data_IF_246355043387
#
_entry.id   IF_246355043387
#
_cell.length_a   1.000
_cell.length_b   1.000
_cell.length_c   1.000
_cell.angle_alpha   90.00
_cell.angle_beta   90.00
_cell.angle_gamma   90.00
#
_symmetry.space_group_name_H-M   'P 1'
#
loop_
_entity.id
_entity.type
_entity.pdbx_description
1 polymer ?
#
# COMPACT_ATOMS: atom_id res chain seq x y z
N UNK A 1 63.20 -11.49 28.94
CA UNK A 1 62.90 -11.59 28.10
C UNK A 1 61.67 -11.46 27.88
N UNK A 2 61.27 -9.97 27.52
CA UNK A 2 59.39 -9.54 28.07
C UNK A 2 58.83 -8.95 26.62
N UNK A 3 58.36 -9.68 25.48
CA UNK A 3 58.14 -8.72 24.81
C UNK A 3 56.19 -8.77 24.12
N UNK A 4 55.37 -8.80 25.64
CA UNK A 4 53.90 -9.13 25.15
C UNK A 4 52.97 -7.99 25.57
N UNK A 5 53.37 -6.43 25.94
CA UNK A 5 52.74 -5.39 26.62
C UNK A 5 51.85 -4.35 26.17
N UNK A 6 52.42 -4.07 24.43
CA UNK A 6 52.50 -2.91 23.84
C UNK A 6 51.54 -3.24 22.30
N UNK A 7 50.44 -4.25 22.62
CA UNK A 7 48.77 -3.85 21.71
C UNK A 7 48.31 -2.16 22.02
N UNK A 8 48.74 -1.07 21.27
CA UNK A 8 48.15 -0.19 21.67
C UNK A 8 46.36 -0.06 21.91
N UNK A 9 45.42 0.19 22.67
CA UNK A 9 44.13 0.40 22.77
C UNK A 9 43.78 1.19 21.66
N UNK A 10 43.42 0.72 20.20
CA UNK A 10 43.17 1.21 19.25
C UNK A 10 41.49 1.61 20.18
N UNK A 11 41.12 2.87 20.78
CA UNK A 11 39.80 3.16 21.02
C UNK A 11 38.66 2.87 19.71
N UNK A 12 37.92 1.90 19.63
CA UNK A 12 37.09 2.47 18.23
C UNK A 12 36.08 3.69 18.70
N UNK A 13 36.43 4.70 17.87
CA UNK A 13 35.32 5.60 18.19
C UNK A 13 34.48 5.15 17.19
N UNK A 14 33.24 5.61 18.56
CA UNK A 14 32.11 4.89 17.96
C UNK A 14 31.46 5.59 16.76
N UNK A 15 31.12 4.31 16.19
CA UNK A 15 30.74 4.74 14.30
C UNK A 15 29.99 5.12 14.30
N UNK A 16 29.40 6.60 13.74
CA UNK A 16 28.62 7.93 14.09
C UNK A 16 27.95 7.21 12.76
N UNK A 17 26.53 6.97 12.30
CA UNK A 17 25.63 7.14 11.74
C UNK A 17 24.86 8.10 11.22
N UNK A 18 25.09 8.22 9.75
CA UNK A 18 24.73 9.38 9.32
C UNK A 18 23.36 9.47 9.45
N UNK A 19 23.24 10.73 9.51
CA UNK A 19 21.51 11.05 10.42
C UNK A 19 20.77 10.74 9.16
N UNK A 20 19.61 10.07 9.11
CA UNK A 20 18.53 9.52 7.87
C UNK A 20 18.01 10.55 6.97
N UNK A 21 17.63 10.21 6.12
CA UNK A 21 16.95 11.60 5.02
C UNK A 21 16.01 11.97 5.32
N UNK A 22 15.43 13.31 5.57
CA UNK A 22 14.28 13.45 5.96
C UNK A 22 12.93 13.53 4.98
N UNK A 23 11.51 13.69 5.42
CA UNK A 23 10.52 13.17 4.72
C UNK A 23 10.39 13.74 3.50
N UNK A 24 10.74 15.37 3.63
CA UNK A 24 10.63 16.09 2.49
C UNK A 24 11.70 15.66 1.30
N UNK A 25 12.55 15.54 2.33
CA UNK A 25 13.46 15.21 0.89
C UNK A 25 13.44 13.84 0.14
N UNK A 26 13.15 13.07 0.87
CA UNK A 26 12.72 11.75 0.24
C UNK A 26 11.65 12.22 -0.65
N UNK A 27 10.31 13.08 -0.84
CA UNK A 27 9.42 12.88 -1.10
C UNK A 27 9.84 14.18 -2.51
N UNK A 28 10.35 14.85 -2.17
CA UNK A 28 10.95 16.46 -3.29
C UNK A 28 11.83 14.85 -3.99
N UNK A 29 12.57 14.35 -3.89
CA UNK A 29 13.78 13.48 -4.30
C UNK A 29 12.92 12.65 -5.33
N UNK A 30 11.56 11.78 -4.83
CA UNK A 30 10.94 10.94 -5.50
C UNK A 30 10.15 11.95 -6.24
N UNK A 31 9.42 12.97 -6.14
CA UNK A 31 8.86 13.72 -7.53
C UNK A 31 9.74 14.08 -8.82
N UNK A 32 10.98 13.82 -8.28
CA UNK A 32 12.00 14.70 -9.17
C UNK A 32 12.76 13.63 -9.86
N UNK A 33 12.53 12.27 -9.48
CA UNK A 33 12.70 11.32 -9.99
C UNK A 33 11.97 10.76 -10.79
N UNK A 34 10.74 10.84 -10.41
CA UNK A 34 9.27 10.60 -11.57
C UNK A 34 9.39 11.53 -12.48
N UNK A 35 9.42 12.79 -12.19
CA UNK A 35 9.27 14.07 -13.77
C UNK A 35 10.42 13.52 -14.69
N UNK A 36 11.83 12.78 -14.44
CA UNK A 36 12.91 12.61 -15.25
C UNK A 36 12.57 11.41 -15.72
N UNK A 37 11.87 10.57 -15.31
CA UNK A 37 11.55 9.53 -15.74
C UNK A 37 10.26 9.08 -16.21
N UNK A 38 9.29 10.28 -16.61
CA UNK A 38 7.84 10.12 -16.35
C UNK A 38 6.90 8.99 -17.48
N UNK A 39 7.77 9.34 -18.95
CA UNK A 39 7.54 8.77 -20.29
C UNK A 39 8.02 7.36 -19.64
N UNK A 40 8.62 6.82 -18.97
CA UNK A 40 8.63 4.95 -18.41
C UNK A 40 7.49 5.23 -17.56
N UNK A 41 7.96 5.19 -16.72
CA UNK A 41 6.60 5.38 -15.86
C UNK A 41 5.03 5.58 -15.95
N UNK A 42 4.46 6.58 -16.42
CA UNK A 42 3.20 6.41 -17.67
C UNK A 42 3.10 5.38 -18.41
N UNK A 43 4.10 5.00 -18.85
CA UNK A 43 4.01 3.54 -19.71
C UNK A 43 3.73 2.48 -18.98
N UNK A 44 4.24 2.16 -17.63
CA UNK A 44 4.04 1.45 -17.20
C UNK A 44 2.78 1.43 -16.49
N UNK A 45 2.14 2.59 -15.87
CA UNK A 45 0.67 2.93 -15.83
C UNK A 45 -0.47 2.41 -16.39
N UNK A 46 -0.25 2.39 -17.63
CA UNK A 46 -1.17 2.16 -18.74
C UNK A 46 -1.91 0.87 -18.45
N UNK A 47 -0.99 -0.34 -18.79
CA UNK A 47 -1.35 -1.36 -18.38
C UNK A 47 -2.48 -1.55 -17.28
N UNK A 48 -2.46 -1.60 -15.90
CA UNK A 48 -3.36 -1.62 -14.66
C UNK A 48 -4.00 -0.40 -15.21
N UNK A 49 -4.24 0.58 -15.00
CA UNK A 49 -5.60 1.14 -15.14
C UNK A 49 -6.16 0.84 -16.53
N UNK A 50 -6.23 0.25 -17.79
CA UNK A 50 -6.67 -0.32 -18.77
C UNK A 50 -7.35 -1.18 -18.37
N UNK A 51 -6.52 -2.25 -17.62
CA UNK A 51 -7.52 -3.21 -17.03
C UNK A 51 -8.37 -3.35 -15.61
N UNK A 52 -8.24 -1.57 -14.95
CA UNK A 52 -9.04 -1.41 -14.21
C UNK A 52 -10.08 -1.05 -15.15
N UNK A 53 -10.17 -0.16 -15.79
CA UNK A 53 -11.24 0.45 -16.42
C UNK A 53 -12.23 -0.66 -17.14
N UNK A 54 -10.81 -1.96 -17.79
CA UNK A 54 -12.67 -2.94 -18.08
C UNK A 54 -12.89 -3.35 -16.74
N UNK A 55 -12.66 -3.06 -16.05
CA UNK A 55 -13.07 -4.17 -14.76
C UNK A 55 -14.31 -2.99 -14.12
N UNK A 56 -13.96 -1.61 -13.89
CA UNK A 56 -14.76 -1.23 -13.70
C UNK A 56 -16.09 -1.01 -14.53
N UNK A 57 -15.83 -1.53 -15.84
CA UNK A 57 -17.29 -1.43 -17.23
C UNK A 57 -18.02 -2.77 -16.64
N UNK A 58 -17.03 -3.93 -16.23
CA UNK A 58 -17.67 -5.12 -15.91
C UNK A 58 -18.47 -5.63 -14.76
N UNK A 59 -18.84 -4.88 -13.87
CA UNK A 59 -18.84 -4.34 -12.43
C UNK A 59 -20.60 -4.91 -12.46
N UNK A 60 -21.19 -4.74 -13.28
CA UNK A 60 -22.44 -4.98 -13.45
C UNK A 60 -22.72 -6.18 -14.13
N UNK A 61 -21.61 -6.91 -14.64
CA UNK A 61 -21.72 -8.10 -15.12
C UNK A 61 -22.02 -9.58 -14.30
N UNK A 62 -22.24 -10.62 -14.74
CA UNK A 62 -22.87 -11.22 -13.90
C UNK A 62 -21.61 -11.81 -12.90
N UNK A 63 -21.52 -12.15 -12.20
CA UNK A 63 -20.51 -12.46 -10.38
C UNK A 63 -19.60 -13.01 -11.30
N UNK A 64 -19.86 -14.75 -12.18
CA UNK A 64 -18.56 -15.03 -12.68
C UNK A 64 -17.53 -14.12 -13.53
N UNK A 65 -17.94 -13.27 -14.02
CA UNK A 65 -17.52 -12.79 -15.15
C UNK A 65 -16.84 -10.95 -14.32
N UNK A 66 -17.69 -10.31 -13.40
CA UNK A 66 -17.39 -9.81 -12.23
C UNK A 66 -15.69 -10.35 -11.92
N UNK A 67 -15.95 -11.03 -11.29
CA UNK A 67 -14.89 -11.89 -10.37
C UNK A 67 -13.11 -11.94 -11.07
N UNK A 68 -13.62 -12.14 -12.69
CA UNK A 68 -12.34 -12.99 -13.42
C UNK A 68 -11.64 -11.25 -13.68
N UNK A 69 -12.71 -10.28 -13.84
CA UNK A 69 -12.40 -8.88 -14.47
C UNK A 69 -11.56 -8.52 -13.25
N UNK A 70 -11.74 -8.32 -12.00
CA UNK A 70 -11.26 -8.10 -10.90
C UNK A 70 -9.92 -9.13 -10.45
N UNK A 71 -9.68 -9.99 -10.55
CA UNK A 71 -8.31 -10.80 -10.92
C UNK A 71 -7.42 -10.21 -11.68
N UNK A 72 -8.14 -10.37 -12.72
CA UNK A 72 -7.17 -10.06 -13.69
C UNK A 72 -6.88 -8.13 -13.46
N UNK A 73 -7.50 -7.29 -12.58
CA UNK A 73 -7.02 -6.21 -12.43
C UNK A 73 -5.87 -6.35 -11.03
N UNK A 74 -6.49 -7.37 -10.16
CA UNK A 74 -5.43 -7.17 -9.39
C UNK A 74 -3.12 -7.68 -9.68
N UNK A 75 -4.00 -8.66 -10.63
CA UNK A 75 -2.78 -9.34 -11.20
C UNK A 75 -2.09 -8.24 -11.92
N UNK A 76 -2.48 -7.86 -12.58
CA UNK A 76 -1.92 -5.99 -13.34
C UNK A 76 -1.63 -5.35 -12.58
N UNK A 77 -2.07 -4.91 -11.60
CA UNK A 77 -1.90 -3.85 -10.63
C UNK A 77 -0.51 -4.27 -9.73
N UNK A 78 -0.69 -5.55 -9.24
CA UNK A 78 0.63 -5.83 -8.57
C UNK A 78 2.04 -6.16 -9.85
N UNK A 79 1.63 -6.85 -11.00
CA UNK A 79 2.62 -6.60 -11.89
C UNK A 79 3.38 -5.37 -12.49
N UNK A 80 2.48 -4.31 -12.54
CA UNK A 80 3.06 -2.93 -12.15
C UNK A 80 3.61 -2.58 -11.56
N UNK A 81 2.67 -2.82 -9.84
CA UNK A 81 4.00 -2.71 -8.81
C UNK A 81 5.09 -3.05 -9.02
N UNK A 82 5.45 -4.52 -9.30
CA UNK A 82 6.56 -5.25 -9.53
C UNK A 82 7.67 -4.38 -11.10
N UNK A 83 7.48 -4.02 -11.41
CA UNK A 83 7.64 -3.16 -12.57
C UNK A 83 7.97 -2.02 -12.52
N UNK A 84 7.40 -1.28 -11.59
CA UNK A 84 8.02 0.10 -11.03
C UNK A 84 9.46 -0.24 -10.25
N UNK A 85 9.44 -1.22 -9.17
CA UNK A 85 10.64 -1.53 -7.97
C UNK A 85 11.61 -1.90 -9.24
N UNK A 86 11.73 -2.69 -10.05
CA UNK A 86 12.72 -3.05 -11.41
C UNK A 86 13.00 -1.59 -11.77
N UNK A 87 12.17 -0.80 -12.60
CA UNK A 87 12.33 0.25 -12.95
C UNK A 87 13.52 1.18 -12.01
N UNK A 88 12.81 1.55 -10.85
CA UNK A 88 13.56 2.44 -10.05
C UNK A 88 15.17 1.38 -9.43
N UNK A 89 15.07 0.42 -9.39
CA UNK A 89 16.27 -0.72 -9.03
C UNK A 89 17.24 -0.49 -10.27
N UNK A 90 16.84 0.07 -11.47
CA UNK A 90 17.44 0.28 -12.85
C UNK A 90 17.74 1.43 -12.97
N UNK A 91 17.93 2.51 -11.76
CA UNK A 91 17.80 3.92 -12.27
C UNK A 91 17.23 4.66 -13.55
N UNK A 92 15.73 4.04 -13.43
CA UNK A 92 14.68 4.93 -14.26
C UNK A 92 14.82 4.32 -15.72
N UNK A 93 15.60 3.49 -16.55
CA UNK A 93 15.61 3.62 -17.57
C UNK A 93 16.08 1.86 -17.48
N UNK A 94 15.13 0.43 -17.45
CA UNK A 94 14.73 -0.70 -17.69
C UNK A 94 15.24 -1.13 -19.05
N UNK A 95 16.49 -2.14 -19.06
CA UNK A 95 16.47 -2.63 -20.02
C UNK A 95 15.47 -3.13 -21.61
N UNK A 96 15.14 -2.50 -22.70
CA UNK A 96 13.87 -2.82 -23.10
C UNK A 96 12.87 -2.01 -22.90
N UNK A 97 12.91 -0.97 -22.23
CA UNK A 97 11.98 0.05 -21.82
C UNK A 97 11.00 -0.43 -20.85
N UNK A 98 9.12 0.12 -21.17
CA UNK A 98 7.85 -0.86 -20.42
C UNK A 98 8.24 -2.12 -20.27
N UNK A 99 8.02 -3.10 -22.05
CA UNK A 99 8.27 -4.44 -21.72
C UNK A 99 9.11 -4.64 -20.90
N UNK A 100 10.72 -3.88 -21.12
CA UNK A 100 11.37 -4.53 -20.23
C UNK A 100 11.29 -4.64 -18.84
N UNK A 101 11.00 -3.62 -18.31
CA UNK A 101 10.58 -3.93 -16.68
C UNK A 101 9.31 -4.82 -16.08
N UNK A 102 8.33 -4.93 -17.49
CA UNK A 102 7.43 -6.01 -17.30
C UNK A 102 7.95 -7.38 -17.26
N UNK A 103 8.99 -7.89 -18.20
CA UNK A 103 9.90 -9.11 -18.26
C UNK A 103 10.36 -9.10 -16.66
N UNK A 104 11.32 -8.25 -16.62
CA UNK A 104 11.99 -8.20 -15.11
C UNK A 104 10.63 -8.40 -14.32
N UNK A 105 9.19 -7.71 -14.00
CA UNK A 105 8.96 -7.98 -13.41
C UNK A 105 8.00 -8.94 -13.02
N UNK A 106 7.66 -9.75 -14.53
CA UNK A 106 7.40 -11.26 -14.31
C UNK A 106 8.36 -12.11 -13.66
N UNK A 107 9.51 -11.77 -13.94
CA UNK A 107 10.77 -12.97 -13.55
C UNK A 107 10.30 -12.54 -12.03
N UNK A 108 10.33 -11.55 -11.53
CA UNK A 108 9.97 -11.69 -10.03
C UNK A 108 8.84 -12.07 -8.94
N UNK A 109 8.08 -12.54 -9.91
CA UNK A 109 6.25 -12.75 -9.85
C UNK A 109 6.32 -13.68 -8.59
N UNK A 110 6.63 -14.76 -8.82
CA UNK A 110 6.92 -16.39 -7.94
C UNK A 110 7.90 -16.10 -6.95
N UNK A 111 9.00 -15.61 -6.55
CA UNK A 111 9.83 -15.31 -5.57
C UNK A 111 8.95 -14.11 -4.65
N UNK A 112 8.33 -13.03 -5.58
CA UNK A 112 7.70 -11.58 -4.41
C UNK A 112 6.43 -12.31 -3.81
N UNK A 113 5.53 -13.44 -4.87
CA UNK A 113 4.68 -14.09 -4.18
C UNK A 113 4.93 -14.61 -3.10
N UNK A 114 5.92 -15.10 -3.00
CA UNK A 114 6.44 -16.52 -1.62
C UNK A 114 6.47 -15.11 -0.61
N UNK A 115 7.63 -14.20 -0.91
CA UNK A 115 7.81 -13.22 -0.07
C UNK A 115 7.10 -12.33 1.33
N UNK A 116 5.64 -11.80 0.00
CA UNK A 116 4.52 -11.53 0.89
C UNK A 116 3.75 -12.49 1.34
N UNK A 117 3.80 -13.77 1.03
CA UNK A 117 3.13 -14.80 1.69
C UNK A 117 3.31 -15.23 3.27
N UNK A 118 5.02 -15.19 3.39
CA UNK A 118 5.83 -15.57 4.62
C UNK A 118 5.44 -14.04 5.69
N UNK A 119 5.87 -12.78 4.73
CA UNK A 119 5.55 -11.60 5.85
C UNK A 119 4.12 -11.67 5.69
N UNK A 120 3.38 -11.46 5.31
CA UNK A 120 1.38 -11.67 5.66
C UNK A 120 1.62 -12.70 6.96
N UNK A 121 2.25 -14.17 7.09
CA UNK A 121 2.00 -15.21 7.96
C UNK A 121 2.43 -14.71 9.15
N UNK A 122 3.95 -14.10 9.35
CA UNK A 122 4.45 -13.24 10.28
C UNK A 122 3.62 -12.51 11.05
N UNK A 123 2.94 -11.61 10.19
CA UNK A 123 2.64 -10.28 10.43
C UNK A 123 1.05 -10.87 11.39
N UNK A 124 0.68 -11.81 10.87
CA UNK A 124 -0.81 -12.49 11.59
C UNK A 124 -0.62 -12.83 12.54
N UNK A 125 0.88 -14.01 12.55
CA UNK A 125 1.51 -14.26 14.14
C UNK A 125 1.74 -13.12 15.06
N UNK A 126 2.39 -12.08 14.70
CA UNK A 126 2.12 -11.00 15.34
C UNK A 126 0.63 -10.57 16.04
N UNK A 127 -0.20 -10.30 14.91
CA UNK A 127 -1.17 -9.87 15.55
C UNK A 127 -2.30 -10.64 16.64
N UNK A 128 -2.42 -12.15 15.98
CA UNK A 128 -2.25 -13.08 17.19
C UNK A 128 -2.16 -13.15 18.71
N UNK A 129 -0.98 -12.47 18.71
CA UNK A 129 -0.09 -12.17 20.00
C UNK A 129 -0.90 -10.70 20.89
N UNK A 130 -0.51 -9.65 19.85
CA UNK A 130 -1.77 -8.66 20.45
C UNK A 130 -1.52 -7.75 18.65
N UNK A 131 -2.24 -6.65 18.92
CA UNK A 131 -2.31 -5.44 17.75
C UNK A 131 -1.18 -4.97 17.67
N UNK A 132 -0.26 -4.21 19.04
CA UNK A 132 0.71 -3.64 18.89
C UNK A 132 1.93 -4.43 18.28
N UNK A 133 2.16 -5.44 18.81
CA UNK A 133 3.16 -6.26 18.27
C UNK A 133 2.79 -6.91 16.28
N UNK A 134 1.43 -6.57 15.77
CA UNK A 134 0.90 -6.70 14.80
C UNK A 134 1.50 -5.96 13.88
N UNK A 135 1.70 -4.80 14.38
CA UNK A 135 1.75 -2.85 13.79
C UNK A 135 3.35 -3.07 13.98
N UNK A 136 3.84 -3.32 14.90
CA UNK A 136 5.34 -3.09 14.54
C UNK A 136 6.28 -4.11 13.90
N UNK A 137 5.65 -5.22 13.76
CA UNK A 137 6.35 -6.05 12.62
C UNK A 137 5.85 -5.91 10.87
N UNK A 138 4.67 -4.98 10.83
CA UNK A 138 4.23 -4.72 9.37
C UNK A 138 5.40 -3.84 9.05
N UNK A 139 5.63 -2.68 10.00
CA UNK A 139 6.95 -2.05 9.85
C UNK A 139 7.94 -2.26 9.38
N UNK A 140 8.48 -2.98 10.16
CA UNK A 140 9.56 -3.92 10.38
C UNK A 140 9.68 -4.91 8.68
N UNK A 141 8.49 -5.11 8.34
CA UNK A 141 8.92 -5.93 7.09
C UNK A 141 8.27 -5.37 5.90
N UNK A 142 8.23 -3.73 5.84
CA UNK A 142 7.70 -2.92 5.16
C UNK A 142 8.86 -3.34 3.61
N UNK A 143 10.14 -3.36 3.74
CA UNK A 143 10.49 -3.65 2.86
C UNK A 143 11.29 -4.90 1.91
N UNK A 144 10.84 -5.89 2.32
CA UNK A 144 11.27 -7.25 1.62
C UNK A 144 11.31 -7.74 0.40
N UNK A 145 10.06 -6.62 -0.49
CA UNK A 145 9.72 -6.48 -2.05
C UNK A 145 11.61 -6.21 -2.72
N UNK A 146 11.82 -4.78 -2.18
CA UNK A 146 13.01 -4.40 -2.52
C UNK A 146 14.82 -4.81 -1.71
N UNK A 147 14.79 -5.60 -0.89
CA UNK A 147 15.78 -6.57 -0.38
C UNK A 147 15.71 -7.70 -1.66
N UNK A 148 14.89 -8.36 -2.17
CA UNK A 148 14.81 -9.07 -3.58
C UNK A 148 15.00 -8.41 -4.56
N UNK A 149 14.67 -7.28 -4.92
CA UNK A 149 15.24 -6.79 -6.58
C UNK A 149 16.85 -6.51 -6.33
N UNK A 150 16.35 -5.32 -4.96
CA UNK A 150 18.50 -5.03 -4.98
C UNK A 150 19.61 -6.19 -4.33
N UNK A 151 19.46 -7.09 -3.47
CA UNK A 151 20.27 -7.99 -3.26
C UNK A 151 20.07 -9.39 -3.24
N UNK A 152 19.10 -9.57 -4.83
CA UNK A 152 18.75 -10.82 -4.96
C UNK A 152 18.48 -12.09 -3.71
N UNK A 153 17.72 -11.41 -2.06
CA UNK A 153 17.89 -11.98 -1.47
C UNK A 153 16.20 -12.76 -1.52
N UNK A 154 16.33 -14.11 -1.27
CA UNK A 154 14.57 -14.79 -1.27
C UNK A 154 14.13 -15.55 0.03
N UNK A 155 12.65 -15.33 -0.20
CA UNK A 155 12.41 -16.27 0.98
C UNK A 155 12.39 -15.90 2.44
N UNK A 156 12.66 -16.07 3.55
CA UNK A 156 13.57 -15.45 4.73
C UNK A 156 14.32 -14.58 5.41
N UNK A 157 15.50 -15.17 4.01
CA UNK A 157 16.49 -14.11 3.90
C UNK A 157 16.44 -12.47 3.95
N UNK A 158 14.98 -12.05 2.31
CA UNK A 158 14.78 -10.97 2.61
C UNK A 158 13.27 -10.32 3.51
N UNK A 159 13.12 -10.83 4.84
CA UNK A 159 12.69 -10.77 5.68
C UNK A 159 13.29 -10.32 6.48
N UNK A 160 14.36 -10.94 6.85
CA UNK A 160 15.84 -10.56 7.83
C UNK A 160 16.41 -9.39 7.58
N UNK A 161 16.88 -8.94 6.12
CA UNK A 161 17.02 -7.94 5.58
C UNK A 161 16.43 -6.97 6.00
N UNK A 162 14.91 -7.09 5.37
CA UNK A 162 14.11 -5.48 5.74
C UNK A 162 13.79 -5.35 7.45
N UNK A 163 13.87 -6.56 8.29
CA UNK A 163 14.26 -6.39 9.47
C UNK A 163 15.46 -5.96 10.23
N UNK A 164 16.48 -6.16 9.82
CA UNK A 164 17.13 -5.33 10.08
C UNK A 164 18.11 -4.51 9.79
N UNK A 165 17.28 -3.38 8.42
CA UNK A 165 17.69 -2.63 7.73
C UNK A 165 16.60 -1.37 8.77
N UNK A 166 15.45 -1.85 9.62
CA UNK A 166 14.19 -1.02 10.14
C UNK A 166 14.49 -1.15 11.59
N UNK A 167 15.37 -1.79 12.10
CA UNK A 167 15.34 -2.18 13.58
C UNK A 167 16.69 -1.22 13.91
N UNK A 168 15.79 -0.18 15.00
CA UNK A 168 16.16 0.80 16.10
C UNK A 168 15.87 2.29 15.04
N UNK A 169 15.49 2.12 14.26
CA UNK A 169 14.55 3.11 13.09
C UNK A 169 13.66 3.24 12.88
N UNK A 170 12.29 2.26 13.14
CA UNK A 170 10.87 2.06 12.90
C UNK A 170 10.06 3.10 13.28
N UNK A 171 10.09 3.73 14.38
CA UNK A 171 9.30 5.09 14.24
C UNK A 171 9.65 6.12 13.19
N UNK A 172 10.87 5.96 12.77
CA UNK A 172 11.41 7.03 11.95
C UNK A 172 11.11 6.49 10.70
N UNK A 173 10.84 5.14 10.31
CA UNK A 173 10.03 4.93 9.06
C UNK A 173 8.86 4.94 9.03
N UNK A 174 8.23 4.77 9.99
CA UNK A 174 6.55 4.22 10.57
C UNK A 174 6.29 6.39 10.44
N UNK A 175 6.89 7.75 10.73
CA UNK A 175 6.47 8.63 10.94
C UNK A 175 6.67 9.11 9.16
N UNK A 176 7.37 8.41 8.23
CA UNK A 176 7.54 9.12 7.25
C UNK A 176 6.44 8.28 6.34
N UNK A 177 6.44 6.88 6.16
CA UNK A 177 4.94 6.24 5.79
C UNK A 177 4.34 7.34 6.37
N UNK A 178 3.79 7.69 7.04
CA UNK A 178 2.47 8.34 7.75
C UNK A 178 2.40 9.76 7.22
N UNK A 179 3.74 10.52 7.21
CA UNK A 179 3.83 11.64 6.45
C UNK A 179 3.58 11.34 4.88
N UNK A 180 3.80 10.50 4.35
CA UNK A 180 3.45 10.27 2.83
C UNK A 180 2.03 10.03 2.62
N UNK A 181 1.80 9.31 3.35
CA UNK A 181 0.12 9.03 3.26
C UNK A 181 -0.79 9.68 3.68
N UNK A 182 -0.26 10.62 3.87
CA UNK A 182 -1.30 11.97 4.56
C UNK A 182 -1.03 12.98 3.45
N UNK A 183 0.33 12.97 2.77
CA UNK A 183 0.28 13.98 1.65
C UNK A 183 -0.24 13.19 0.32
N UNK A 184 -0.62 11.85 -0.39
CA UNK A 184 -0.90 11.39 -1.10
C UNK A 184 -2.30 11.76 -0.79
N UNK A 185 -3.04 11.13 0.25
CA UNK A 185 -4.33 11.34 0.70
C UNK A 185 -4.80 13.36 0.39
N UNK A 186 -3.93 13.96 1.01
CA UNK A 186 -4.74 15.52 0.77
C UNK A 186 -4.50 15.93 -1.05
N UNK A 187 -3.72 15.09 -2.19
CA UNK A 187 -3.66 15.23 -2.98
C UNK A 187 -4.89 14.59 -3.74
N UNK A 188 -5.10 12.97 -3.68
CA UNK A 188 -6.30 12.28 -3.63
C UNK A 188 -7.52 13.36 -3.51
N UNK A 189 -7.95 14.07 -2.52
CA UNK A 189 -8.72 14.65 -2.04
C UNK A 189 -9.03 15.68 -3.11
N UNK A 190 -8.11 16.53 -3.03
CA UNK A 190 -7.79 17.61 -3.44
C UNK A 190 -8.15 17.53 -5.30
N UNK A 191 -7.71 16.32 -6.24
CA UNK A 191 -8.11 15.85 -7.39
C UNK A 191 -9.30 15.22 -7.53
N UNK A 192 -9.66 14.93 -6.08
CA UNK A 192 -11.28 14.61 -6.31
C UNK A 192 -12.11 15.39 -6.67
N UNK A 193 -11.62 16.48 -5.76
CA UNK A 193 -13.37 17.82 -5.66
C UNK A 193 -12.84 18.44 -6.88
N UNK A 194 -11.56 18.56 -7.59
CA UNK A 194 -11.51 19.29 -9.01
C UNK A 194 -12.86 18.32 -9.91
N UNK A 195 -12.20 17.19 -9.79
CA UNK A 195 -12.87 15.90 -10.91
C UNK A 195 -14.86 16.08 -10.57
N UNK A 196 -14.96 16.54 -9.17
CA UNK A 196 -16.11 16.84 -9.02
C UNK A 196 -17.13 17.77 -9.88
N UNK A 197 -16.44 18.79 -9.75
CA UNK A 197 -16.60 20.20 -10.13
C UNK A 197 -16.59 20.05 -11.74
N UNK A 198 -15.43 20.15 -12.01
CA UNK A 198 -15.25 19.68 -13.72
C UNK A 198 -16.71 18.65 -14.16
N UNK A 199 -16.70 17.32 -13.29
CA UNK A 199 -17.77 16.67 -13.99
C UNK A 199 -19.23 17.57 -13.81
N UNK A 200 -19.45 18.12 -13.13
CA UNK A 200 -20.81 18.86 -12.81
C UNK A 200 -21.01 19.79 -13.97
N UNK A 201 -20.28 20.70 -13.96
CA UNK A 201 -20.12 21.40 -15.15
C UNK A 201 -19.81 21.35 -16.90
N UNK A 202 -19.33 19.90 -17.38
CA UNK A 202 -19.39 19.36 -18.29
C UNK A 202 -20.21 18.63 -18.54
N UNK A 203 -21.18 18.08 -17.80
CA UNK A 203 -21.94 16.94 -18.32
C UNK A 203 -23.40 17.22 -16.95
N UNK A 204 -23.53 18.31 -17.08
CA UNK A 204 -24.73 19.17 -16.21
C UNK A 204 -25.75 18.68 -17.34
N UNK A 205 -26.09 18.39 -18.22
CA UNK A 205 -27.22 17.50 -19.08
C UNK A 205 -27.23 16.28 -18.71
N UNK A 206 -26.32 15.78 -18.58
CA UNK A 206 -26.61 13.98 -18.57
C UNK A 206 -26.43 13.59 -16.53
N UNK A 207 -28.04 13.50 -16.54
CA UNK A 207 -28.31 13.30 -15.17
C UNK A 207 -27.20 11.82 -14.45
N UNK A 208 -26.99 10.69 -14.99
CA UNK A 208 -26.12 9.81 -14.84
C UNK A 208 -24.11 10.15 -14.82
N UNK A 209 -24.51 10.71 -15.63
CA UNK A 209 -22.56 11.35 -15.89
C UNK A 209 -21.41 11.36 -14.43
N UNK A 210 -21.82 12.25 -13.31
CA UNK A 210 -21.30 12.57 -12.40
C UNK A 210 -20.69 11.36 -11.68
N UNK A 211 -21.45 9.92 -11.67
CA UNK A 211 -21.10 8.85 -10.72
C UNK A 211 -19.71 8.13 -11.62
N UNK A 212 -19.10 8.33 -12.67
CA UNK A 212 -18.46 7.79 -13.34
C UNK A 212 -17.26 8.44 -13.28
N UNK A 213 -17.20 9.49 -13.30
CA UNK A 213 -16.16 10.71 -13.18
C UNK A 213 -15.05 10.19 -12.04
N UNK A 214 -15.67 10.39 -10.83
CA UNK A 214 -14.82 9.96 -10.01
C UNK A 214 -14.20 9.07 -10.18
N UNK A 215 -14.63 7.71 -9.60
CA UNK A 215 -13.75 6.07 -9.77
C UNK A 215 -12.39 6.68 -11.03
N UNK A 216 -13.02 6.79 -11.87
CA UNK A 216 -12.33 7.31 -13.34
C UNK A 216 -11.21 7.89 -13.09
N UNK A 217 -11.31 9.07 -12.20
CA UNK A 217 -10.12 9.78 -11.85
C UNK A 217 -9.38 9.31 -10.56
N UNK A 218 -10.01 8.62 -10.02
CA UNK A 218 -9.33 7.46 -8.49
C UNK A 218 -8.87 6.30 -9.25
N UNK A 219 -8.94 5.70 -10.02
CA UNK A 219 -8.22 4.71 -10.78
C UNK A 219 -6.43 5.19 -11.55
N UNK A 220 -6.88 6.34 -12.53
CA UNK A 220 -5.65 7.11 -13.01
C UNK A 220 -5.02 7.94 -12.22
N UNK A 221 -5.73 8.51 -10.68
CA UNK A 221 -4.31 9.18 -9.98
C UNK A 221 -3.38 8.12 -8.91
N UNK A 222 -4.39 7.06 -8.49
CA UNK A 222 -3.64 5.92 -7.87
C UNK A 222 -2.90 5.34 -8.64
N UNK A 223 -2.89 4.50 -10.29
CA UNK A 223 -1.73 3.73 -10.77
C UNK A 223 -0.65 5.24 -11.06
N UNK A 224 -1.29 6.15 -11.80
CA UNK A 224 -0.37 7.14 -12.68
C UNK A 224 0.30 7.81 -11.70
N UNK A 225 0.13 8.30 -10.51
CA UNK A 225 0.63 8.94 -9.38
C UNK A 225 1.34 8.50 -8.53
N UNK A 226 0.16 7.84 -7.67
CA UNK A 226 0.13 7.63 -6.10
C UNK A 226 1.11 6.39 -6.14
N UNK A 227 0.89 5.24 -6.68
CA UNK A 227 1.35 4.31 -6.60
C UNK A 227 2.89 4.33 -6.85
N UNK A 228 3.29 5.01 -7.77
CA UNK A 228 4.89 4.93 -8.67
C UNK A 228 5.64 5.97 -7.43
N UNK A 229 4.79 7.01 -7.46
CA UNK A 229 5.64 8.05 -6.13
C UNK A 229 5.67 6.91 -4.71
N UNK A 230 5.01 5.99 -4.74
CA UNK A 230 4.71 5.26 -3.36
C UNK A 230 6.31 4.48 -3.21
N UNK A 231 6.64 3.81 -4.80
CA UNK A 231 7.13 2.97 -4.96
C UNK A 231 8.92 3.40 -5.12
N UNK A 232 8.98 4.72 -5.60
CA UNK A 232 10.30 5.56 -5.94
C UNK A 232 10.74 5.95 -4.20
N UNK A 233 9.93 6.29 -3.40
CA UNK A 233 9.69 7.24 -1.69
C UNK A 233 9.96 5.90 -1.40
N UNK A 234 9.56 4.79 -1.49
CA UNK A 234 9.86 3.80 -0.47
C UNK A 234 11.40 2.82 -0.75
N UNK A 235 11.53 2.92 -1.90
CA UNK A 235 12.66 2.51 -2.42
C UNK A 235 13.84 3.52 -2.26
N UNK A 236 13.90 4.65 -2.19
CA UNK A 236 14.92 5.68 -1.63
C UNK A 236 14.85 5.89 -0.17
N UNK A 237 13.93 5.54 0.62
CA UNK A 237 14.07 5.05 1.81
C UNK A 237 15.05 3.61 2.95
N UNK A 238 14.80 2.84 1.81
CA UNK A 238 14.90 1.16 1.96
C UNK A 238 16.61 1.78 1.62
N UNK A 239 17.23 2.17 0.72
CA UNK A 239 18.42 2.37 0.39
C UNK A 239 18.98 3.57 1.56
N UNK A 240 18.46 4.14 2.59
CA UNK A 240 19.19 4.65 3.39
C UNK A 240 19.43 3.95 4.33
N UNK A 241 18.14 3.39 4.56
CA UNK A 241 18.38 2.12 6.10
C UNK A 241 19.09 1.53 5.96
N UNK A 242 19.68 0.83 4.18
CA UNK A 242 20.53 -0.56 3.99
C UNK A 242 21.91 0.31 4.31
N UNK A 243 22.14 1.13 3.36
CA UNK A 243 23.59 1.86 3.89
C UNK A 243 24.12 2.23 5.42
N UNK A 244 22.80 2.54 6.14
CA UNK A 244 22.76 2.67 7.26
C UNK A 244 23.30 1.56 8.44
N UNK A 245 22.85 0.31 7.97
CA UNK A 245 23.15 -1.09 8.68
C UNK A 245 23.96 -2.28 7.76
N UNK A 246 24.79 -2.03 6.88
CA UNK A 246 25.48 -2.61 6.21
C UNK A 246 26.81 -3.31 7.13
N UNK A 247 26.76 -3.29 8.05
CA UNK A 247 28.20 -3.64 8.82
C UNK A 247 27.70 -4.59 10.30
N UNK A 248 26.42 -5.03 10.30
CA UNK A 248 25.84 -5.83 11.34
C UNK A 248 25.95 -7.40 11.22
N UNK A 249 26.69 -7.93 12.61
CA UNK A 249 26.92 -9.53 12.40
C UNK A 249 26.27 -10.41 12.42
N UNK A 250 26.61 -11.28 11.39
CA UNK A 250 25.85 -12.82 10.73
C UNK A 250 25.70 -13.23 11.76
N UNK A 251 25.62 -12.79 13.19
CA UNK A 251 24.80 -13.62 14.50
C UNK A 251 23.49 -12.96 14.61
N UNK A 252 23.11 -11.92 14.85
CA UNK A 252 22.01 -11.30 14.59
C UNK A 252 21.24 -11.83 13.38
N UNK A 253 21.88 -11.92 12.47
CA UNK A 253 20.80 -12.89 11.39
C UNK A 253 20.39 -13.66 11.85
N UNK A 254 20.74 -14.65 12.54
CA UNK A 254 20.87 -16.21 12.46
C UNK A 254 19.13 -16.63 14.19
N UNK A 255 19.91 -15.39 14.71
CA UNK A 255 18.28 -15.02 15.67
C UNK A 255 17.35 -14.42 15.57
N UNK A 256 17.31 -13.75 14.50
CA UNK A 256 16.57 -12.76 14.25
C UNK A 256 15.33 -13.81 13.10
N UNK A 257 15.74 -14.87 12.36
CA UNK A 257 15.74 -16.01 11.80
C UNK A 257 14.90 -16.90 12.46
N UNK A 258 15.34 -17.24 13.42
CA UNK A 258 14.86 -17.98 14.57
C UNK A 258 13.31 -17.47 15.10
N UNK A 259 12.84 -16.29 15.27
CA UNK A 259 12.25 -15.33 15.62
C UNK A 259 10.94 -15.29 14.68
N UNK A 260 11.33 -15.02 13.43
CA UNK A 260 10.74 -15.12 12.24
C UNK A 260 9.72 -16.48 12.02
N UNK A 261 10.63 -17.64 11.99
CA UNK A 261 10.04 -18.61 11.70
C UNK A 261 9.23 -19.03 12.99
N UNK A 262 9.27 -18.86 14.49
CA UNK A 262 8.54 -18.82 15.52
C UNK A 262 7.36 -17.76 15.41
N UNK A 263 6.99 -16.79 14.58
CA UNK A 263 6.22 -15.70 14.39
C UNK A 263 5.35 -16.50 13.10
N UNK A 264 5.85 -16.89 12.03
CA UNK A 264 5.22 -17.52 10.99
C UNK A 264 3.94 -18.94 11.53
N UNK A 265 4.96 -19.93 12.52
CA UNK A 265 4.40 -20.76 13.31
C UNK A 265 2.98 -20.17 13.78
N UNK A 266 2.98 -19.34 14.64
CA UNK A 266 2.30 -19.20 15.56
C UNK A 266 0.93 -18.43 14.29
N UNK A 267 1.40 -17.39 13.75
CA UNK A 267 0.46 -17.18 12.55
C UNK A 267 -0.42 -18.54 11.96
N UNK A 268 0.31 -19.48 11.70
CA UNK A 268 -0.37 -20.68 10.77
C UNK A 268 -0.99 -21.62 12.04
N UNK A 269 -0.88 -21.65 13.10
CA UNK A 269 -1.71 -21.92 13.87
C UNK A 269 -2.55 -21.09 14.47
N UNK A 270 -2.51 -20.23 14.71
CA UNK A 270 -3.87 -19.29 14.76
C UNK A 270 -4.62 -18.99 14.07
N UNK A 271 -4.30 -19.24 12.55
CA UNK A 271 -5.13 -18.84 11.52
C UNK A 271 -5.99 -20.94 11.38
N UNK A 272 -4.83 -21.53 11.71
CA UNK A 272 -5.61 -22.79 11.91
C UNK A 272 -7.07 -22.76 12.92
N UNK A 273 -6.54 -22.47 14.01
CA UNK A 273 -7.36 -22.11 15.60
C UNK A 273 -8.30 -21.21 14.93
N UNK A 274 -8.69 -20.12 14.00
CA UNK A 274 -9.46 -19.79 13.94
C UNK A 274 -10.70 -19.98 12.53
N UNK A 275 -9.95 -21.04 11.63
CA UNK A 275 -11.05 -21.80 11.45
C UNK A 275 -11.71 -23.34 11.71
N UNK A 276 -10.86 -23.98 13.00
CA UNK A 276 -11.31 -24.77 13.43
C UNK A 276 -12.57 -24.36 14.59
N UNK A 277 -12.40 -23.26 14.77
CA UNK A 277 -13.34 -22.66 16.01
C UNK A 277 -14.74 -22.60 15.55
N UNK A 278 -14.47 -22.81 13.80
CA UNK A 278 -15.87 -21.90 13.54
C UNK A 278 -15.77 -20.45 13.11
N UNK A 279 -16.20 -19.57 11.87
CA UNK A 279 -16.34 -18.05 12.28
C UNK A 279 -17.20 -17.84 13.66
N UNK A 280 -16.23 -17.16 14.58
CA UNK A 280 -16.97 -17.11 15.45
C UNK A 280 -17.67 -16.21 15.07
N UNK A 281 -19.25 -16.40 16.14
CA UNK A 281 -20.22 -15.26 15.70
C UNK A 281 -20.10 -13.68 16.45
N UNK A 282 -18.63 -13.68 16.56
CA UNK A 282 -18.03 -11.94 16.81
C UNK A 282 -18.21 -10.77 15.80
N UNK A 283 -18.91 -11.30 14.47
CA UNK A 283 -19.50 -10.74 14.05
C UNK A 283 -20.96 -10.28 13.62
N UNK A 284 -21.31 -11.14 14.48
CA UNK A 284 -23.08 -11.11 14.83
C UNK A 284 -22.88 -10.20 15.71
N UNK A 285 -22.74 -8.53 15.78
CA UNK A 285 -23.22 -8.03 16.43
C UNK A 285 -24.29 -7.99 17.16
N UNK A 286 -24.57 -7.88 18.15
CA UNK A 286 -25.60 -8.47 19.10
C UNK A 286 -26.18 -6.71 19.17
N UNK A 287 -27.12 -6.35 18.48
CA UNK A 287 -27.49 -5.22 18.13
C UNK A 287 -26.82 -4.58 17.15
N UNK A 288 -26.95 -5.33 16.06
CA UNK A 288 -27.56 -4.47 14.60
C UNK A 288 -28.83 -4.10 14.89
N UNK A 289 -28.45 -2.84 14.65
CA UNK A 289 -29.67 -1.90 14.85
C UNK A 289 -30.42 -2.02 13.96
N UNK A 290 -31.72 -2.96 14.16
CA UNK A 290 -32.96 -3.15 13.64
C UNK A 290 -33.26 -1.47 13.53
N UNK A 291 -33.07 -0.98 12.41
CA UNK A 291 -33.91 0.41 12.02
C UNK A 291 -35.20 -0.09 11.90
N UNK A 292 -35.65 0.36 12.95
CA UNK A 292 -36.85 -0.33 13.21
C UNK A 292 -37.94 1.29 12.30
N UNK A 293 -38.82 0.64 11.63
CA UNK A 293 -39.29 1.71 10.56
C UNK A 293 -40.41 2.51 10.88
N UNK A 294 -40.15 2.69 12.16
CA UNK A 294 -41.10 3.31 13.05
C UNK A 294 -40.98 5.17 13.00
N UNK A 295 -40.00 5.31 12.06
CA UNK A 295 -40.25 7.17 12.23
C UNK A 295 -40.79 7.39 10.39
N UNK A 296 -40.80 5.95 9.74
CA UNK A 296 -42.12 6.71 8.68
C UNK A 296 -42.97 7.78 8.78
N UNK A 297 -43.73 7.46 9.73
CA UNK A 297 -45.16 8.72 10.77
C UNK A 297 -44.81 10.41 10.54
N UNK A 298 -43.30 10.25 10.69
CA UNK A 298 -43.06 12.33 11.29
C UNK A 298 -42.87 12.96 9.89
N UNK A 299 -42.77 12.07 9.17
CA UNK A 299 -42.80 12.94 7.58
C UNK A 299 -43.80 13.11 6.58
N UNK A 300 -45.40 12.96 7.38
CA UNK A 300 -46.57 12.85 6.76
C UNK A 300 -46.99 14.59 7.69
N UNK A 301 -46.02 14.44 8.14
CA UNK A 301 -46.78 16.14 9.35
C UNK A 301 -46.59 17.28 8.65
N UNK A 302 -45.27 17.51 8.58
CA UNK A 302 -44.54 18.39 7.72
C UNK A 302 -44.82 18.92 6.19
N UNK A 303 -45.75 18.01 5.35
CA UNK A 303 -46.02 17.94 4.04
C UNK A 303 -47.50 18.01 3.99
N UNK A 304 -48.50 18.24 5.28
CA UNK A 304 -50.06 18.28 4.99
C UNK A 304 -50.80 19.18 5.45
N UNK A 305 -50.09 20.47 5.44
CA UNK A 305 -50.76 21.67 5.43
C UNK A 305 -51.30 21.96 3.92
N UNK A 306 -52.52 21.18 3.81
CA UNK A 306 -53.18 21.64 2.88
C UNK A 306 -53.59 23.24 3.06
N UNK A 307 -53.69 23.95 1.63
CA UNK A 307 -54.17 25.37 1.70
C UNK A 307 -55.60 24.60 1.01
N UNK A 308 -56.64 25.39 1.55
CA UNK A 308 -58.05 25.06 0.96
C UNK A 308 -57.78 25.81 -0.72
N UNK A 309 -57.57 24.93 -1.50
CA UNK A 309 -58.16 25.54 -3.09
C UNK A 309 -59.50 25.91 -2.76
N UNK A 310 -60.14 26.68 -2.51
CA UNK A 310 -61.48 27.45 -2.66
C UNK A 310 -61.95 28.58 -2.74
N UNK A 311 -60.85 29.33 -3.16
CA UNK A 311 -61.18 31.02 -3.24
C UNK A 311 -60.62 31.45 -4.48
N UNK A 312 -60.44 30.61 -5.57
CA UNK A 312 -60.41 30.81 -7.24
C UNK A 312 -61.43 30.68 -7.88
N UNK A 313 -62.65 30.67 -7.39
CA UNK A 313 -64.01 30.44 -8.57
C UNK A 313 -64.94 32.11 -8.13
N UNK A 314 -64.71 33.03 -7.64
CA UNK A 314 -65.30 33.83 -7.14
C UNK A 314 -65.02 35.38 -8.08
N UNK A 315 -64.01 35.16 -9.12
CA UNK A 315 -63.97 36.44 -10.48
C UNK A 315 -64.03 35.79 -11.65
N UNK A 316 -65.48 35.57 -12.37
CA UNK A 316 -65.91 35.73 -13.17
C UNK A 316 -67.43 35.56 -13.46
#
# INVERSE_FOLDING_TARGET
MALSSLAPSIALEPVRRPPLVSAGELMLGAWMFYQRHARIFIGISTVPTAVSLVALLLEESPLPIAAIAFLLSGIATLLGRLAFIATVSERGAPAGGVTGAYQHAVAFFGPFLWISILAGIAILGGMVLFVLPGILLSVWLSFPAYALVGGHKTGLAALVASWQAVRGSWLSVAWRFLAFAVMIAALGILISIIASIAGRMAFASLKEAPAMILPLTQIVFFNAIALPLGVIFSWRLWQDLARAHTAREPRVAKRLRGRLVALIALGIAGALVWFALGQPKFFEFPGAWSFHPASRGAASVLLGGGMPIDIIQSIR
#
